data_IF_774321383051
#
_entry.id   IF_774321383051
#
_cell.length_a   1.000
_cell.length_b   1.000
_cell.length_c   1.000
_cell.angle_alpha   90.00
_cell.angle_beta   90.00
_cell.angle_gamma   90.00
#
_symmetry.space_group_name_H-M   'P 1'
#
loop_
_entity.id
_entity.type
_entity.pdbx_description
1 polymer ?
#
# COMPACT_ATOMS: atom_id res chain seq x y z
N UNK A 1 -4.24 -3.67 22.23
CA UNK A 1 -3.30 -4.30 21.42
C UNK A 1 -4.36 -3.84 19.91
N UNK A 2 -3.17 -3.13 19.29
CA UNK A 2 -4.12 -3.50 17.50
C UNK A 2 -3.48 -4.40 16.94
N UNK A 3 -4.49 -5.38 16.93
CA UNK A 3 -3.62 -6.04 15.10
C UNK A 3 -4.00 -5.68 14.14
N UNK A 4 -2.38 -5.47 13.01
CA UNK A 4 -2.51 -4.94 12.39
C UNK A 4 -3.06 -6.16 11.51
N UNK A 5 -4.10 -6.55 11.29
CA UNK A 5 -4.39 -7.59 9.83
C UNK A 5 -3.62 -7.50 8.42
N UNK A 6 -2.59 -7.44 8.69
CA UNK A 6 -1.80 -7.21 7.25
C UNK A 6 -2.07 -8.44 6.26
N UNK A 7 -2.56 -8.09 4.75
CA UNK A 7 -2.58 -8.78 3.86
C UNK A 7 -1.84 -9.38 3.01
N UNK A 8 -1.29 -10.81 4.42
CA UNK A 8 -0.40 -11.96 3.95
C UNK A 8 -0.46 -12.78 2.74
N UNK A 9 -0.11 -12.09 1.25
CA UNK A 9 0.24 -12.56 0.47
C UNK A 9 1.18 -13.88 0.71
N UNK A 10 0.69 -15.22 0.71
CA UNK A 10 1.36 -15.94 1.35
C UNK A 10 3.17 -16.44 1.36
N UNK A 11 3.35 -15.66 0.15
CA UNK A 11 5.43 -15.59 -0.09
C UNK A 11 6.02 -14.43 -0.04
N UNK A 12 5.18 -13.05 0.26
CA UNK A 12 5.79 -11.94 0.49
C UNK A 12 6.34 -11.05 1.76
N UNK A 13 7.65 -11.24 1.73
CA UNK A 13 7.98 -10.55 3.25
C UNK A 13 8.35 -9.30 2.94
N UNK A 14 7.29 -8.35 2.95
CA UNK A 14 6.86 -7.38 2.90
C UNK A 14 7.48 -6.51 3.77
N UNK A 15 8.37 -5.33 3.64
CA UNK A 15 8.62 -4.12 4.99
C UNK A 15 7.80 -3.41 5.15
N UNK A 16 7.05 -3.76 6.12
CA UNK A 16 6.08 -2.47 6.29
C UNK A 16 6.69 -1.14 7.81
N UNK A 17 6.24 -0.04 6.88
CA UNK A 17 6.81 1.26 7.90
C UNK A 17 5.32 1.12 8.35
N UNK A 18 5.41 1.45 9.99
CA UNK A 18 3.97 1.97 10.88
C UNK A 18 4.61 3.63 11.29
N UNK A 19 3.75 4.54 10.87
CA UNK A 19 3.74 5.44 11.84
C UNK A 19 3.01 5.65 13.20
N UNK A 20 4.05 6.04 14.60
CA UNK A 20 3.38 6.03 15.48
C UNK A 20 2.27 7.34 15.67
N UNK A 21 1.51 6.23 16.41
CA UNK A 21 -0.37 7.38 16.71
C UNK A 21 -0.98 7.04 15.06
N UNK A 22 -0.56 6.37 14.00
CA UNK A 22 -1.59 5.66 13.03
C UNK A 22 -1.00 4.71 13.13
N UNK A 23 -1.29 3.53 13.81
CA UNK A 23 -1.32 2.12 13.30
C UNK A 23 -1.44 1.23 12.00
N UNK A 24 -1.41 1.72 10.70
CA UNK A 24 -1.18 1.53 9.38
C UNK A 24 0.16 1.30 8.71
N UNK A 25 -0.14 1.05 7.83
CA UNK A 25 0.90 0.21 6.71
C UNK A 25 1.35 1.45 5.42
N UNK A 26 2.51 2.06 5.10
CA UNK A 26 3.19 2.09 4.16
C UNK A 26 3.74 1.49 3.52
N UNK A 27 3.48 1.58 2.20
CA UNK A 27 4.30 0.68 0.76
C UNK A 27 5.04 1.83 -0.16
N UNK A 28 6.31 1.20 -0.39
CA UNK A 28 6.76 1.71 -1.90
C UNK A 28 6.50 1.14 -2.59
N UNK A 29 6.79 1.72 -3.56
CA UNK A 29 6.61 1.46 -5.30
C UNK A 29 6.83 0.23 -5.74
N UNK A 30 7.91 -0.30 -5.12
CA UNK A 30 8.10 -1.34 -5.35
C UNK A 30 7.68 -2.68 -4.62
N UNK A 31 7.00 -2.20 -3.25
CA UNK A 31 7.04 -3.36 -2.04
C UNK A 31 4.98 -3.79 -3.12
N UNK A 32 4.72 -2.40 -3.36
CA UNK A 32 2.68 -2.38 -4.39
C UNK A 32 3.48 -3.58 -6.00
N UNK A 33 4.39 -3.43 -6.16
CA UNK A 33 4.60 -3.88 -7.54
C UNK A 33 4.65 -5.02 -6.96
N UNK A 34 5.65 -5.95 -6.02
CA UNK A 34 5.54 -7.12 -5.79
C UNK A 34 4.03 -7.60 -5.02
N UNK A 35 3.42 -6.96 -4.12
CA UNK A 35 2.16 -7.02 -3.62
C UNK A 35 1.19 -7.23 -4.64
N UNK A 36 0.89 -6.86 -5.96
CA UNK A 36 -0.28 -6.70 -6.82
C UNK A 36 0.69 -7.57 -8.25
N UNK A 37 1.39 -8.29 -7.77
CA UNK A 37 2.41 -9.36 -9.05
C UNK A 37 2.27 -8.49 -10.51
N UNK A 38 2.75 -6.51 -9.94
CA UNK A 38 3.45 -6.24 -11.60
C UNK A 38 4.53 -5.53 -11.80
N UNK A 39 5.02 -4.82 -12.45
CA UNK A 39 6.53 -4.09 -12.66
C UNK A 39 6.33 -2.72 -11.87
N UNK A 40 7.70 -2.10 -11.63
CA UNK A 40 7.11 -0.97 -10.97
C UNK A 40 6.55 0.17 -11.80
N UNK A 41 7.08 0.28 -12.90
CA UNK A 41 6.38 1.18 -13.87
C UNK A 41 4.61 1.53 -14.29
N UNK A 42 4.33 -0.21 -13.98
CA UNK A 42 2.73 0.48 -14.28
C UNK A 42 2.14 0.82 -12.67
N UNK A 43 2.33 0.24 -11.68
CA UNK A 43 2.31 0.95 -10.45
C UNK A 43 2.81 2.73 -10.71
N UNK A 44 3.83 2.91 -10.79
CA UNK A 44 3.54 4.25 -11.16
C UNK A 44 3.03 4.99 -11.82
N UNK A 45 2.51 4.47 -12.97
CA UNK A 45 1.55 5.00 -13.98
C UNK A 45 -0.08 5.34 -13.18
N UNK A 46 -0.22 4.21 -12.44
CA UNK A 46 -0.89 4.47 -11.55
C UNK A 46 -1.18 5.35 -10.67
N UNK A 47 -0.47 5.54 -10.19
CA UNK A 47 -0.05 6.82 -9.14
C UNK A 47 -0.17 8.31 -9.84
N UNK A 48 0.71 8.10 -10.78
CA UNK A 48 0.86 9.66 -11.31
C UNK A 48 -0.71 10.05 -12.15
N UNK A 49 -1.50 8.85 -12.21
CA UNK A 49 -2.81 8.99 -12.72
C UNK A 49 -4.04 9.12 -11.80
N UNK A 50 -3.51 8.53 -10.77
CA UNK A 50 -4.77 8.81 -9.29
C UNK A 50 -4.72 10.60 -8.74
N UNK A 51 -3.06 11.29 -8.71
CA UNK A 51 -2.68 12.16 -8.66
C UNK A 51 -3.28 13.32 -9.61
N UNK A 52 -3.07 13.00 -10.90
CA UNK A 52 -3.31 14.10 -12.32
C UNK A 52 -4.54 13.93 -12.23
N UNK A 53 -6.06 13.22 -11.36
CA UNK A 53 -7.00 12.97 -12.03
C UNK A 53 -7.67 13.71 -10.49
N UNK A 54 -6.52 14.35 -10.06
CA UNK A 54 -6.90 14.36 -8.00
C UNK A 54 -7.98 13.87 -7.66
N UNK A 55 -7.82 12.68 -7.30
CA UNK A 55 -8.26 11.64 -6.54
C UNK A 55 -7.62 11.62 -5.00
N UNK A 56 -6.40 11.53 -5.22
CA UNK A 56 -5.65 11.88 -3.85
C UNK A 56 -4.89 13.32 -3.83
N UNK A 57 -4.42 13.86 -2.89
CA UNK A 57 -3.72 14.95 -2.97
C UNK A 57 -2.26 14.38 -2.25
N UNK A 58 -1.07 14.46 -3.38
CA UNK A 58 0.37 13.83 -3.41
C UNK A 58 0.76 13.88 -2.03
N UNK A 59 0.92 15.42 -1.58
CA UNK A 59 1.57 15.79 -0.26
C UNK A 59 0.71 15.07 0.90
N UNK A 60 -0.32 14.73 0.66
CA UNK A 60 -0.82 14.06 2.06
C UNK A 60 -0.76 12.84 1.98
N UNK A 61 -0.28 11.98 0.49
CA UNK A 61 -0.35 10.29 0.33
C UNK A 61 1.20 9.77 0.48
N UNK A 62 2.06 10.95 0.31
CA UNK A 62 3.61 10.25 0.21
C UNK A 62 4.30 10.78 1.50
N UNK A 63 5.26 9.86 1.45
CA UNK A 63 6.08 10.30 2.99
C UNK A 63 7.33 9.96 2.55
N UNK A 64 8.70 10.49 2.82
CA UNK A 64 9.76 10.05 2.38
C UNK A 64 10.42 9.55 3.50
N UNK A 65 10.53 8.07 3.48
CA UNK A 65 11.81 7.52 4.46
C UNK A 65 12.88 6.94 4.11
N UNK A 66 13.46 7.31 4.81
CA UNK A 66 15.00 6.79 5.09
C UNK A 66 15.11 5.27 5.04
N UNK A 67 16.10 4.89 3.87
CA UNK A 67 16.40 3.30 3.74
C UNK A 67 17.71 3.39 3.66
N UNK A 68 17.79 1.92 4.24
CA UNK A 68 19.39 1.67 3.87
C UNK A 68 19.66 0.73 2.85
N UNK A 69 20.08 0.84 1.41
CA UNK A 69 20.47 0.09 0.90
C UNK A 69 22.14 0.01 0.77
N UNK A 70 22.23 -1.73 0.15
CA UNK A 70 23.76 -2.18 0.54
C UNK A 70 23.95 -2.51 -1.30
N UNK A 71 25.17 -1.58 -1.40
CA UNK A 71 25.32 -1.16 -3.09
C UNK A 71 26.85 -1.57 -3.31
N UNK A 72 27.12 -2.98 -3.62
CA UNK A 72 28.58 -3.57 -3.45
C UNK A 72 29.05 -3.95 -1.87
N UNK A 73 29.89 -3.28 -1.35
CA UNK A 73 30.15 -3.42 0.14
C UNK A 73 30.02 -2.13 0.87
N UNK A 74 29.33 -1.08 0.23
CA UNK A 74 28.92 0.28 0.84
C UNK A 74 27.74 0.05 1.37
N UNK A 75 26.99 0.52 2.26
CA UNK A 75 25.66 1.10 2.95
C UNK A 75 25.27 2.69 2.68
N UNK A 76 24.52 2.46 1.79
CA UNK A 76 24.26 4.02 1.18
C UNK A 76 22.76 3.97 1.83
N UNK A 77 22.24 5.24 2.09
CA UNK A 77 20.74 5.95 2.79
C UNK A 77 20.47 6.54 1.73
N UNK A 78 19.57 6.12 0.93
CA UNK A 78 18.28 6.69 0.19
C UNK A 78 17.13 7.28 1.17
N UNK A 79 16.48 8.18 0.56
CA UNK A 79 14.78 8.57 1.02
C UNK A 79 14.35 8.15 -0.28
N UNK A 80 13.13 7.09 0.28
CA UNK A 80 12.49 6.34 -0.78
C UNK A 80 10.93 6.87 -0.42
N UNK A 81 9.91 7.58 -1.71
CA UNK A 81 8.95 7.86 -1.19
C UNK A 81 8.08 6.03 -1.11
N UNK A 82 7.94 6.42 0.17
CA UNK A 82 6.01 5.39 0.52
C UNK A 82 4.41 6.03 0.41
N UNK A 83 3.59 5.14 0.62
CA UNK A 83 2.50 5.50 -0.03
C UNK A 83 1.53 4.85 0.84
N UNK A 84 0.66 5.82 1.43
CA UNK A 84 -0.02 5.72 2.36
C UNK A 84 -1.11 4.80 1.97
N UNK A 85 -2.24 4.25 2.88
CA UNK A 85 -3.41 2.99 2.68
C UNK A 85 -3.78 3.73 1.32
N UNK A 86 -4.59 4.55 1.70
CA UNK A 86 -5.64 5.30 0.54
C UNK A 86 -4.45 4.98 -0.79
N UNK A 87 -3.58 5.31 -1.27
CA UNK A 87 -2.89 5.30 -2.18
C UNK A 87 -2.80 3.56 -2.63
N UNK A 88 -2.45 2.46 -1.81
CA UNK A 88 -2.25 1.43 -2.20
C UNK A 88 -3.75 0.71 -2.42
N UNK A 89 -4.65 1.06 -1.75
CA UNK A 89 -5.89 0.72 -2.30
C UNK A 89 -6.42 1.22 -3.38
N UNK A 90 -6.39 2.08 -3.78
CA UNK A 90 -6.49 3.09 -4.97
C UNK A 90 -6.13 2.68 -6.19
N UNK A 91 -4.36 2.15 -6.03
CA UNK A 91 -3.71 1.33 -7.12
C UNK A 91 -3.63 -0.05 -7.19
N UNK A 92 -4.28 -1.07 -6.23
CA UNK A 92 -4.87 -2.07 -5.95
C UNK A 92 -6.89 -2.77 -6.34
N UNK A 93 -7.28 -1.24 -7.14
CA UNK A 93 -8.76 -1.45 -7.41
C UNK A 93 -8.46 -1.32 -8.92
N UNK A 94 -7.37 -0.51 -9.26
CA UNK A 94 -7.08 -0.34 -11.07
C UNK A 94 -5.81 -1.18 -11.24
N UNK A 95 -5.19 -2.04 -10.58
CA UNK A 95 -4.44 -3.37 -11.26
C UNK A 95 -5.50 -4.42 -11.72
N UNK A 96 -5.15 -5.01 -13.02
CA UNK A 96 -5.18 -6.19 -13.74
C UNK A 96 -4.57 -7.46 -13.32
N UNK A 97 -4.29 -8.32 -11.81
CA UNK A 97 -3.56 -9.47 -11.79
C UNK A 97 -4.73 -10.13 -10.91
N UNK A 98 -4.40 -11.74 -10.43
CA UNK A 98 -4.84 -12.25 -9.48
C UNK A 98 -4.94 -12.01 -8.20
N UNK A 99 -3.55 -11.53 -7.53
CA UNK A 99 -3.47 -10.60 -6.80
C UNK A 99 -4.14 -9.61 -6.90
N UNK A 100 -4.16 -8.58 -7.57
CA UNK A 100 -5.39 -7.55 -7.81
C UNK A 100 -6.81 -7.72 -7.30
N UNK A 101 -6.98 -9.13 -7.90
CA UNK A 101 -8.26 -9.94 -7.83
C UNK A 101 -8.63 -10.10 -6.13
N UNK A 102 -7.26 -10.61 -5.31
CA UNK A 102 -7.81 -11.05 -4.28
C UNK A 102 -7.80 -9.69 -3.08
N UNK A 103 -7.04 -8.87 -3.25
CA UNK A 103 -6.92 -7.82 -2.59
C UNK A 103 -8.28 -7.13 -2.95
N UNK A 104 -9.16 -7.24 -3.94
CA UNK A 104 -10.54 -6.45 -4.07
C UNK A 104 -11.26 -7.33 -3.37
N UNK A 105 -11.37 -8.43 -3.17
CA UNK A 105 -12.18 -9.26 -2.58
C UNK A 105 -12.05 -9.26 -1.12
N UNK A 106 -11.16 -9.48 -0.47
CA UNK A 106 -10.64 -8.98 0.64
C UNK A 106 -11.34 -7.84 1.17
N UNK A 107 -10.87 -7.09 0.37
CA UNK A 107 -11.16 -5.34 0.93
C UNK A 107 -12.76 -5.04 1.06
N UNK A 108 -13.29 -5.14 0.20
CA UNK A 108 -14.61 -5.57 -0.07
C UNK A 108 -15.41 -6.22 1.24
N UNK A 109 -14.83 -7.25 1.81
CA UNK A 109 -15.43 -8.07 2.68
C UNK A 109 -15.15 -7.47 3.85
N UNK A 110 -13.88 -7.21 3.48
CA UNK A 110 -13.86 -6.33 5.06
C UNK A 110 -14.95 -5.03 5.31
N UNK A 111 -15.19 -4.06 4.41
CA UNK A 111 -15.78 -3.10 4.08
C UNK A 111 -17.39 -3.55 4.56
N UNK A 112 -17.45 -4.57 3.94
CA UNK A 112 -19.01 -5.18 4.04
C UNK A 112 -19.43 -5.37 5.44
N UNK A 113 -18.31 -6.48 6.10
CA UNK A 113 -18.04 -6.70 7.67
C UNK A 113 -18.44 -5.09 8.65
N UNK A 114 -17.65 -4.07 8.50
CA UNK A 114 -17.74 -2.98 8.65
C UNK A 114 -18.78 -2.25 8.96
N UNK A 115 -19.81 -2.00 7.36
CA UNK A 115 -21.42 -1.74 7.74
C UNK A 115 -22.35 -2.69 8.70
N UNK A 116 -21.99 -3.93 8.60
CA UNK A 116 -22.43 -4.18 9.35
C UNK A 116 -22.47 -3.95 10.27
N UNK A 117 -21.16 -4.29 11.09
CA UNK A 117 -21.48 -3.89 12.64
C UNK A 117 -21.83 -2.42 12.91
N UNK A 118 -21.36 -1.74 12.14
CA UNK A 118 -21.82 0.04 12.34
C UNK A 118 -23.85 -0.17 12.29
N UNK A 119 -24.70 -1.12 12.02
CA UNK A 119 -25.73 -0.99 11.77
C UNK A 119 -25.97 -1.82 12.75
N UNK A 120 -25.27 -2.77 13.67
CA UNK A 120 -25.47 -3.30 15.02
C UNK A 120 -25.57 -2.25 16.24
N UNK A 121 -24.39 -1.25 16.11
CA UNK A 121 -24.40 -0.63 17.35
C UNK A 121 -24.83 0.69 17.38
N UNK A 122 -25.96 0.84 16.21
CA UNK A 122 -27.17 2.04 16.55
C UNK A 122 -28.54 1.00 16.78
#
# INVERSE_FOLDING_TARGET
MNEVEIYKAEDAQIEVHVKFGQDTVWLSQKQMAELFDKDTDTIGLHLKNIHAKEELKENSTIELFPVVQTEGERRVKRKIRFYNPDSIISVGYRVNSKSGTQFRQWATERFIALLFNLKLAG
#
